data_IF_900299511095
#
_entry.id   IF_900299511095
#
_cell.length_a   1.000
_cell.length_b   1.000
_cell.length_c   1.000
_cell.angle_alpha   90.00
_cell.angle_beta   90.00
_cell.angle_gamma   90.00
#
_symmetry.space_group_name_H-M   'P 1'
#
loop_
_entity.id
_entity.type
_entity.pdbx_description
1 polymer ?
#
# COMPACT_ATOMS: atom_id res chain seq x y z
N UNK A 1 22.97 -8.25 -9.14
CA UNK A 1 23.73 -9.55 -9.52
C UNK A 1 24.01 -10.12 -7.58
N UNK A 2 23.33 -9.84 -6.52
CA UNK A 2 23.38 -10.15 -5.23
C UNK A 2 22.60 -11.24 -5.32
N UNK A 3 21.38 -11.25 -6.02
CA UNK A 3 20.44 -12.19 -5.84
C UNK A 3 20.77 -13.81 -5.93
N UNK A 4 22.22 -13.81 -6.37
CA UNK A 4 22.25 -15.46 -7.08
C UNK A 4 23.27 -16.08 -5.76
N UNK A 5 23.29 -15.65 -4.37
CA UNK A 5 24.89 -15.85 -3.39
C UNK A 5 23.80 -16.51 -1.79
N UNK A 6 22.28 -16.25 -1.94
CA UNK A 6 21.68 -16.66 -0.99
C UNK A 6 21.28 -18.19 -1.28
N UNK A 7 21.55 -19.21 -0.40
CA UNK A 7 21.53 -20.44 -0.31
C UNK A 7 19.96 -20.67 -0.62
N UNK A 8 19.43 -21.92 -0.74
CA UNK A 8 17.96 -22.26 -1.49
C UNK A 8 17.14 -21.98 0.42
N UNK A 9 17.77 -21.67 1.12
CA UNK A 9 16.61 -21.44 2.54
C UNK A 9 16.52 -20.12 3.14
N UNK A 10 17.19 -19.08 2.46
CA UNK A 10 17.06 -17.69 3.09
C UNK A 10 15.72 -16.93 3.14
N UNK A 11 15.13 -17.06 4.34
CA UNK A 11 13.37 -16.34 3.94
C UNK A 11 13.46 -14.66 3.03
N UNK A 12 12.70 -14.55 2.36
CA UNK A 12 12.26 -12.91 2.38
C UNK A 12 13.09 -11.66 3.42
N UNK A 13 12.51 -12.09 4.69
CA UNK A 13 12.87 -11.45 6.08
C UNK A 13 14.29 -11.50 6.23
N UNK A 14 14.68 -12.68 6.24
CA UNK A 14 16.27 -12.60 6.25
C UNK A 14 17.32 -11.62 5.58
N UNK A 15 16.64 -12.06 4.03
CA UNK A 15 17.73 -11.26 3.03
C UNK A 15 17.32 -9.70 3.02
N UNK A 16 15.93 -9.41 3.31
CA UNK A 16 15.47 -7.96 3.73
C UNK A 16 16.89 -7.30 4.82
N UNK A 17 16.69 -7.97 6.16
CA UNK A 17 17.50 -7.43 7.27
C UNK A 17 19.02 -7.72 6.84
N UNK A 18 19.58 -8.47 6.08
CA UNK A 18 20.85 -8.59 5.53
C UNK A 18 21.13 -7.25 4.68
N UNK A 19 20.39 -6.86 3.55
CA UNK A 19 20.46 -6.35 3.05
C UNK A 19 20.58 -5.27 3.65
N UNK A 20 19.60 -4.27 4.37
CA UNK A 20 19.72 -3.13 5.03
C UNK A 20 20.61 -2.91 5.99
N UNK A 21 21.41 -4.07 6.47
CA UNK A 21 22.55 -4.01 7.62
C UNK A 21 23.55 -3.50 6.98
N UNK A 22 23.84 -4.57 5.75
CA UNK A 22 24.97 -3.65 4.32
C UNK A 22 24.57 -2.31 4.08
N UNK A 23 23.72 -2.04 3.95
CA UNK A 23 22.95 -0.45 3.42
C UNK A 23 23.25 0.57 4.35
N UNK A 24 22.79 0.17 6.01
CA UNK A 24 23.56 1.04 7.29
C UNK A 24 25.03 1.36 6.88
N UNK A 25 25.83 -0.01 6.35
CA UNK A 25 27.57 0.96 6.51
C UNK A 25 27.53 1.93 5.71
N UNK A 26 27.11 2.25 4.54
CA UNK A 26 26.93 3.34 3.51
C UNK A 26 26.76 4.79 4.54
N UNK A 27 26.18 4.52 4.98
CA UNK A 27 25.76 5.88 6.34
C UNK A 27 27.19 6.41 7.18
N UNK A 28 27.51 5.22 7.50
CA UNK A 28 28.77 5.21 8.60
C UNK A 28 29.95 6.24 7.64
N UNK A 29 29.99 5.62 6.32
CA UNK A 29 31.09 6.04 5.64
C UNK A 29 30.56 7.78 5.17
N UNK A 30 29.53 8.23 5.01
CA UNK A 30 28.97 9.06 5.12
C UNK A 30 29.33 10.30 6.15
N UNK A 31 29.11 9.65 7.53
CA UNK A 31 29.51 10.59 8.72
C UNK A 31 30.83 10.95 8.53
N UNK A 32 31.68 10.31 8.05
CA UNK A 32 33.19 11.15 8.27
C UNK A 32 32.56 12.23 7.13
N UNK A 33 32.42 12.16 6.02
CA UNK A 33 31.93 13.60 4.67
C UNK A 33 31.39 14.52 5.48
N UNK A 34 30.05 14.12 6.16
CA UNK A 34 29.30 15.00 6.89
C UNK A 34 30.16 16.09 8.07
N UNK A 35 31.20 15.31 8.98
CA UNK A 35 32.38 16.59 9.91
C UNK A 35 32.94 16.73 8.77
N UNK A 36 33.39 16.51 7.61
CA UNK A 36 34.70 17.60 6.65
C UNK A 36 33.55 18.79 6.52
N UNK A 37 32.48 18.18 5.95
CA UNK A 37 31.75 19.45 5.28
C UNK A 37 31.22 20.66 6.42
N UNK A 38 31.13 19.98 8.03
CA UNK A 38 30.75 21.13 9.32
C UNK A 38 32.48 21.95 9.27
N UNK A 39 33.60 20.73 9.35
CA UNK A 39 34.03 21.83 9.73
C UNK A 39 34.99 22.68 8.47
N UNK A 40 34.24 22.00 7.23
CA UNK A 40 34.23 23.65 6.62
C UNK A 40 33.80 24.61 6.29
N UNK A 41 32.64 24.90 7.79
CA UNK A 41 31.71 25.91 7.85
C UNK A 41 30.49 26.19 6.94
N UNK A 42 30.53 24.39 6.28
CA UNK A 42 28.98 24.62 5.62
C UNK A 42 27.84 23.68 6.19
N UNK A 43 26.54 23.94 5.96
CA UNK A 43 25.61 22.84 6.33
C UNK A 43 25.27 21.61 5.47
N UNK A 44 25.64 20.54 6.22
CA UNK A 44 25.60 19.54 5.14
C UNK A 44 23.91 18.86 4.92
N UNK A 45 23.57 18.89 3.89
CA UNK A 45 22.16 18.26 3.57
C UNK A 45 22.05 16.93 3.29
N UNK A 46 21.55 16.00 3.53
CA UNK A 46 21.65 14.60 2.96
C UNK A 46 20.30 14.27 1.60
N UNK A 47 20.26 13.71 1.33
CA UNK A 47 19.90 13.01 0.36
C UNK A 47 19.75 11.73 -0.04
N UNK A 48 18.38 11.45 0.00
CA UNK A 48 17.83 9.86 0.12
C UNK A 48 16.41 9.68 -1.18
N UNK A 49 16.73 9.10 -2.25
CA UNK A 49 15.59 8.35 -2.78
C UNK A 49 15.45 7.06 -2.61
N UNK A 50 14.11 6.32 -1.75
CA UNK A 50 14.14 5.57 -1.11
C UNK A 50 13.52 4.97 0.02
N UNK A 51 13.30 3.67 0.67
CA UNK A 51 12.27 3.72 1.68
C UNK A 51 12.68 3.80 3.31
N UNK A 52 12.10 4.84 4.33
CA UNK A 52 12.38 4.72 5.22
C UNK A 52 11.31 3.97 6.37
N UNK A 53 11.61 2.86 7.21
CA UNK A 53 10.67 2.00 8.06
C UNK A 53 9.99 2.74 8.47
N UNK A 54 8.44 2.66 8.66
CA UNK A 54 7.55 3.10 8.84
C UNK A 54 7.01 4.16 8.57
N UNK A 55 7.37 4.34 7.10
CA UNK A 55 6.92 5.45 6.08
C UNK A 55 5.44 5.21 5.67
N UNK A 56 4.36 5.75 6.01
CA UNK A 56 2.88 5.42 5.83
C UNK A 56 2.86 6.16 3.86
N UNK A 57 2.16 5.30 3.58
CA UNK A 57 1.68 5.22 1.52
C UNK A 57 -0.28 5.92 1.94
N UNK A 58 -0.50 6.72 0.79
CA UNK A 58 -2.05 7.16 1.34
C UNK A 58 -2.98 6.38 1.29
N UNK A 59 -2.31 4.86 0.33
CA UNK A 59 -3.70 4.09 0.29
C UNK A 59 -3.88 3.42 2.17
N UNK A 60 -2.95 3.39 2.54
CA UNK A 60 -2.14 2.81 3.99
C UNK A 60 -1.97 1.31 3.88
N UNK A 61 -1.37 0.74 2.42
CA UNK A 61 -0.87 -0.32 2.26
C UNK A 61 0.73 0.16 2.54
N UNK A 62 1.74 -1.09 2.81
CA UNK A 62 3.03 -1.48 3.08
C UNK A 62 3.41 -1.45 1.58
N UNK A 63 4.72 -1.51 1.32
CA UNK A 63 5.35 -1.44 0.42
C UNK A 63 5.55 -2.97 0.22
N UNK A 64 5.91 -3.63 -1.47
CA UNK A 64 5.82 -4.64 -1.66
C UNK A 64 6.89 -5.33 -2.07
N UNK A 65 8.28 -5.18 -1.33
CA UNK A 65 9.28 -6.01 -1.67
C UNK A 65 10.00 -6.02 -1.45
N UNK A 66 11.81 -6.96 -1.47
CA UNK A 66 12.24 -6.76 -0.80
C UNK A 66 13.39 -5.24 -1.31
N UNK A 67 13.57 -4.37 -0.51
CA UNK A 67 13.74 -2.96 -0.19
C UNK A 67 15.00 -2.89 0.32
N UNK A 68 15.67 -1.31 0.62
CA UNK A 68 16.43 -1.11 1.25
C UNK A 68 15.90 0.10 2.03
N UNK A 69 15.85 -0.06 3.10
CA UNK A 69 15.08 0.79 4.12
C UNK A 69 15.73 1.05 5.54
N UNK A 70 16.27 2.81 5.70
CA UNK A 70 16.80 2.93 6.45
C UNK A 70 15.73 3.18 8.03
N UNK A 71 16.11 3.42 8.94
CA UNK A 71 15.62 4.22 10.07
C UNK A 71 16.08 5.61 9.95
N UNK A 72 14.92 6.24 10.28
CA UNK A 72 15.04 7.53 10.42
C UNK A 72 16.09 7.97 11.44
N UNK A 73 15.82 7.23 12.31
CA UNK A 73 17.35 7.11 13.38
C UNK A 73 18.76 7.17 12.90
N UNK A 74 18.99 6.22 12.02
CA UNK A 74 20.21 6.45 11.38
C UNK A 74 20.59 7.28 10.33
N UNK A 75 19.75 7.77 9.54
CA UNK A 75 19.77 9.00 8.97
C UNK A 75 20.07 9.65 9.74
N UNK A 76 19.58 10.30 10.85
CA UNK A 76 19.69 11.55 11.66
C UNK A 76 21.28 11.51 12.48
N UNK A 77 21.70 9.88 12.65
CA UNK A 77 23.21 9.93 13.06
C UNK A 77 24.08 9.87 12.07
N UNK A 78 23.88 10.16 10.89
CA UNK A 78 24.60 10.74 9.94
C UNK A 78 25.27 12.01 10.19
N UNK A 79 24.45 13.07 10.69
CA UNK A 79 24.58 14.42 11.49
C UNK A 79 24.39 15.47 10.50
N UNK A 80 23.80 15.19 9.18
CA UNK A 80 23.27 16.23 8.43
C UNK A 80 22.39 17.19 9.09
N UNK A 81 22.30 18.46 8.75
CA UNK A 81 21.60 19.36 9.37
C UNK A 81 19.41 19.05 9.03
N UNK A 82 19.70 18.62 7.99
CA UNK A 82 18.60 17.73 7.12
C UNK A 82 18.50 16.73 6.23
N UNK A 83 17.69 16.06 5.67
CA UNK A 83 17.33 14.91 4.84
C UNK A 83 16.44 15.16 4.56
N UNK A 84 16.32 15.49 3.17
CA UNK A 84 15.63 15.47 2.03
C UNK A 84 15.28 14.18 1.82
N UNK A 85 14.19 13.67 1.61
CA UNK A 85 13.50 12.45 1.47
C UNK A 85 12.82 12.52 0.21
N UNK A 86 12.90 11.58 -1.00
CA UNK A 86 11.77 11.32 -2.07
C UNK A 86 11.74 9.46 -1.94
N UNK A 87 10.80 9.47 -3.12
CA UNK A 87 9.85 7.69 -2.87
C UNK A 87 8.63 7.67 -2.58
N UNK A 88 8.71 8.27 -1.08
CA UNK A 88 7.32 8.18 -0.87
C UNK A 88 6.29 9.60 -1.06
N UNK A 89 4.92 8.94 -2.13
CA UNK A 89 3.67 10.46 -2.21
C UNK A 89 3.67 11.09 -1.12
N UNK A 90 3.15 10.58 0.69
CA UNK A 90 2.74 11.00 1.16
C UNK A 90 3.60 12.01 2.04
N UNK A 91 3.42 13.53 1.91
CA UNK A 91 4.19 13.99 2.68
C UNK A 91 4.10 13.91 4.46
N UNK A 92 5.45 13.28 5.01
CA UNK A 92 5.31 13.10 6.60
C UNK A 92 7.05 13.34 6.76
N UNK A 93 7.00 13.67 7.89
CA UNK A 93 8.53 13.53 8.99
C UNK A 93 8.22 12.98 9.81
N UNK A 94 9.82 12.81 9.96
CA UNK A 94 10.82 12.18 11.96
C UNK A 94 11.73 13.42 12.26
N UNK A 95 11.97 13.41 13.41
CA UNK A 95 12.74 14.38 14.47
C UNK A 95 12.78 15.96 14.03
N UNK A 96 11.32 16.03 14.23
CA UNK A 96 10.95 17.32 13.80
C UNK A 96 10.72 18.06 12.83
N UNK A 97 10.63 17.69 11.81
CA UNK A 97 10.94 17.68 10.27
C UNK A 97 12.23 17.89 9.82
N UNK A 98 13.10 17.06 10.52
CA UNK A 98 14.65 16.98 10.08
C UNK A 98 15.09 15.87 9.21
N UNK A 99 13.97 15.18 8.94
CA UNK A 99 13.95 13.93 8.08
C UNK A 99 12.74 13.82 7.24
N UNK A 100 12.51 14.10 6.28
CA UNK A 100 11.69 14.13 5.46
C UNK A 100 11.03 13.85 3.99
N UNK A 101 9.95 13.40 4.13
CA UNK A 101 9.21 13.65 2.62
C UNK A 101 8.40 14.74 2.12
N UNK A 102 8.81 15.21 1.18
CA UNK A 102 7.55 16.09 0.80
C UNK A 102 6.49 15.67 -0.18
N UNK A 103 6.58 14.52 -0.52
CA UNK A 103 5.57 13.72 -1.35
C UNK A 103 5.41 13.93 -2.55
N UNK A 104 4.49 13.69 -3.16
CA UNK A 104 4.66 14.18 -4.93
C UNK A 104 3.84 15.96 -5.06
N UNK A 105 4.00 16.29 -5.98
CA UNK A 105 3.28 17.97 -6.45
C UNK A 105 2.07 17.64 -7.01
N UNK A 106 1.76 16.67 -7.33
CA UNK A 106 0.33 15.82 -8.17
C UNK A 106 -0.05 15.10 -7.54
N UNK A 107 -1.17 14.36 -7.57
CA UNK A 107 -1.85 13.23 -7.17
C UNK A 107 -2.07 12.01 -8.30
N UNK A 108 -1.35 10.94 -8.17
CA UNK A 108 -0.84 10.17 -9.41
C UNK A 108 -2.26 8.80 -9.30
N UNK A 109 -2.66 8.78 -7.94
CA UNK A 109 -4.10 7.91 -8.40
C UNK A 109 -5.13 8.16 -7.38
N UNK A 110 -6.18 8.00 -6.78
CA UNK A 110 -7.57 8.29 -6.12
C UNK A 110 -7.01 8.16 -5.13
N UNK A 111 -6.27 7.46 -4.47
CA UNK A 111 -6.18 6.54 -3.11
C UNK A 111 -4.97 8.14 -2.59
N UNK A 112 -4.51 9.67 -3.19
CA UNK A 112 -3.91 10.72 -2.28
C UNK A 112 -4.77 11.67 -2.35
N UNK A 113 -5.73 11.52 -1.30
CA UNK A 113 -6.61 12.44 -0.92
C UNK A 113 -5.44 14.06 -0.17
N UNK A 114 -4.89 13.72 0.62
CA UNK A 114 -3.87 14.65 0.63
C UNK A 114 -3.39 15.88 0.13
N UNK A 115 -2.69 16.97 1.07
CA UNK A 115 -2.45 18.13 0.23
C UNK A 115 -1.04 17.65 -0.32
N UNK A 116 -1.23 18.30 -1.46
CA UNK A 116 0.34 17.95 -2.54
C UNK A 116 1.24 19.10 -2.28
N UNK A 117 2.16 18.98 -2.10
CA UNK A 117 3.27 20.44 -2.25
C UNK A 117 4.62 20.06 -1.77
N UNK A 118 5.47 21.44 -1.59
CA UNK A 118 7.01 21.15 -0.57
C UNK A 118 7.00 21.77 0.17
N UNK A 119 8.63 20.94 0.61
CA UNK A 119 8.70 21.80 2.26
C UNK A 119 9.52 23.01 1.84
N UNK A 120 9.70 24.00 2.57
CA UNK A 120 10.49 25.20 2.84
C UNK A 120 11.15 24.76 4.07
N UNK A 121 12.51 24.89 3.56
CA UNK A 121 13.43 25.15 5.02
C UNK A 121 14.38 25.79 4.68
N UNK A 122 14.18 26.30 6.28
CA UNK A 122 15.06 27.49 6.77
C UNK A 122 15.90 27.00 7.65
N UNK A 123 17.45 27.21 7.13
CA UNK A 123 18.49 26.73 8.54
C UNK A 123 19.59 28.09 8.73
N UNK A 124 19.34 28.60 9.83
CA UNK A 124 20.57 29.73 10.32
C UNK A 124 20.90 29.23 11.67
N UNK A 125 22.21 28.70 11.70
CA UNK A 125 22.89 28.15 12.70
C UNK A 125 22.40 26.79 13.36
N UNK A 126 21.96 26.90 14.36
CA UNK A 126 20.99 25.94 15.36
C UNK A 126 19.82 26.18 15.02
N UNK A 127 18.90 26.81 14.55
CA UNK A 127 17.89 27.66 14.45
C UNK A 127 17.75 26.48 12.91
N UNK A 128 16.06 25.91 13.12
CA UNK A 128 15.41 24.95 12.22
C UNK A 128 14.07 25.34 11.85
N UNK A 129 13.53 25.30 10.33
CA UNK A 129 12.23 25.21 10.38
C UNK A 129 12.04 24.40 9.16
N UNK A 130 10.82 23.69 9.10
CA UNK A 130 10.50 23.24 8.08
C UNK A 130 9.01 23.60 7.84
N UNK A 131 8.69 23.50 6.49
CA UNK A 131 6.80 24.07 6.39
C UNK A 131 7.02 23.56 5.07
N UNK A 132 5.71 22.75 5.22
CA UNK A 132 5.08 21.98 3.83
C UNK A 132 3.84 23.70 3.52
N UNK A 133 4.60 23.50 2.53
CA UNK A 133 3.59 24.54 1.70
C UNK A 133 2.64 23.92 0.59
N UNK A 134 1.48 23.62 0.55
CA UNK A 134 0.75 23.48 -0.26
C UNK A 134 0.13 24.28 -1.33
N UNK A 135 0.56 22.96 -2.28
CA UNK A 135 -0.16 23.80 -4.07
C UNK A 135 -0.95 23.33 -4.41
N UNK A 136 -1.56 24.44 -5.22
CA UNK A 136 -2.98 24.28 -5.61
C UNK A 136 -3.34 23.08 -6.72
N UNK A 137 -3.23 22.18 -6.31
CA UNK A 137 -3.17 20.92 -6.81
C UNK A 137 -5.06 20.32 -6.77
N UNK A 138 -5.58 20.10 -8.22
CA UNK A 138 -6.68 19.23 -7.80
C UNK A 138 -7.22 18.48 -6.58
N UNK A 139 -8.06 18.72 -6.39
CA UNK A 139 -8.51 17.85 -4.64
C UNK A 139 -9.20 16.19 -5.49
N UNK A 140 -8.64 15.59 -4.23
CA UNK A 140 -10.06 13.96 -4.31
C UNK A 140 -10.63 14.66 -3.11
N UNK A 141 -11.94 13.94 -3.43
CA UNK A 141 -12.93 14.05 -2.82
C UNK A 141 -13.49 12.62 -2.24
N UNK A 142 -12.94 12.03 -1.22
CA UNK A 142 -13.47 10.54 -1.05
C UNK A 142 -15.16 10.60 -0.50
N UNK A 143 -16.03 9.72 -1.24
CA UNK A 143 -17.45 9.51 -1.19
C UNK A 143 -17.62 8.65 -0.55
N UNK A 144 -18.79 8.49 0.36
CA UNK A 144 -18.74 6.87 0.59
C UNK A 144 -20.30 6.60 1.06
N UNK A 145 -20.69 5.50 0.71
CA UNK A 145 -22.45 5.33 0.99
C UNK A 145 -22.91 3.70 1.49
N UNK A 146 -23.29 3.77 1.66
CA UNK A 146 -23.68 2.20 2.50
C UNK A 146 -25.72 2.34 1.92
N UNK A 147 -25.42 1.06 0.95
CA UNK A 147 -26.78 0.27 0.69
C UNK A 147 -26.67 -1.06 1.20
N UNK A 148 -26.57 -1.49 2.35
CA UNK A 148 -26.72 -2.72 2.94
C UNK A 148 -27.95 -2.93 3.75
N UNK A 149 -28.57 -1.28 3.88
CA UNK A 149 -29.84 -1.60 4.74
C UNK A 149 -30.85 -0.78 4.31
N UNK A 150 -30.54 -0.31 2.68
CA UNK A 150 -31.85 0.16 2.02
C UNK A 150 -32.51 -0.74 1.42
N UNK A 151 -33.89 -0.59 0.77
CA UNK A 151 -34.79 -0.79 0.07
C UNK A 151 -33.98 -0.86 -1.81
N UNK A 152 -34.15 -1.99 -1.63
CA UNK A 152 -33.06 -2.58 -3.26
C UNK A 152 -33.84 -1.72 -4.60
N UNK A 153 -35.27 -1.46 -3.83
CA UNK A 153 -35.93 -0.37 -5.09
C UNK A 153 -35.63 0.68 -5.57
N UNK A 154 -34.95 1.44 -4.44
CA UNK A 154 -34.12 2.60 -4.05
C UNK A 154 -32.77 2.52 -4.66
N UNK A 155 -31.95 1.90 -4.75
CA UNK A 155 -30.23 1.77 -5.11
C UNK A 155 -30.39 2.38 -6.61
N UNK A 156 -31.29 2.33 -7.39
CA UNK A 156 -30.53 3.11 -8.96
C UNK A 156 -30.72 4.29 -8.73
N UNK A 157 -31.55 4.96 -7.39
CA UNK A 157 -31.81 6.84 -7.60
C UNK A 157 -31.22 6.93 -6.24
N UNK A 158 -30.19 6.32 -5.50
CA UNK A 158 -30.47 6.59 -4.55
C UNK A 158 -28.82 7.57 -4.61
N UNK A 159 -28.28 8.42 -5.48
CA UNK A 159 -26.94 9.15 -5.55
C UNK A 159 -27.41 10.81 -5.01
N UNK A 160 -27.41 10.81 -4.23
CA UNK A 160 -27.81 12.23 -4.20
C UNK A 160 -26.81 13.06 -4.49
N UNK A 161 -27.09 14.49 -4.04
CA UNK A 161 -26.00 16.00 -4.78
C UNK A 161 -25.20 15.66 -3.53
N UNK A 162 -23.57 15.30 -3.36
CA UNK A 162 -22.67 15.38 -2.49
C UNK A 162 -23.09 16.45 -1.65
N UNK A 163 -22.33 16.60 0.35
CA UNK A 163 -22.69 17.95 0.54
C UNK A 163 -21.20 18.69 0.18
N UNK A 164 -20.24 17.79 -0.13
CA UNK A 164 -18.56 18.50 -0.59
C UNK A 164 -19.09 18.79 -1.35
N UNK A 165 -18.35 20.21 -1.77
CA UNK A 165 -17.37 20.94 -3.01
C UNK A 165 -17.06 19.85 -3.90
N UNK A 166 -17.15 19.54 -4.95
CA UNK A 166 -16.79 18.50 -5.94
C UNK A 166 -16.32 19.02 -7.24
N UNK A 167 -16.85 20.48 -7.19
CA UNK A 167 -16.48 21.05 -8.64
C UNK A 167 -15.02 21.15 -8.73
N UNK A 168 -14.68 20.39 -10.11
CA UNK A 168 -13.82 20.49 -11.27
C UNK A 168 -12.39 19.06 -10.24
N UNK A 169 -12.87 18.45 -8.86
CA UNK A 169 -12.19 17.70 -8.04
C UNK A 169 -12.35 16.05 -8.98
N UNK A 170 -11.52 15.16 -8.43
CA UNK A 170 -11.23 14.11 -8.82
C UNK A 170 -11.99 13.17 -7.19
N UNK A 171 -12.94 12.60 -8.18
CA UNK A 171 -13.89 12.30 -7.18
C UNK A 171 -13.50 10.77 -6.77
N UNK A 172 -13.58 9.97 -5.96
CA UNK A 172 -13.47 8.30 -5.15
C UNK A 172 -14.66 7.78 -4.88
N UNK A 173 -15.77 7.23 -5.16
CA UNK A 173 -16.68 6.65 -4.91
C UNK A 173 -16.83 5.45 -4.36
N UNK A 174 -17.21 5.36 -2.79
CA UNK A 174 -17.28 4.00 -2.44
C UNK A 174 -18.59 3.39 -2.11
N UNK A 175 -18.90 2.23 -2.28
CA UNK A 175 -20.70 1.86 -1.74
C UNK A 175 -20.41 0.45 -1.13
N UNK A 176 -20.77 0.61 -0.15
CA UNK A 176 -21.19 -0.94 0.17
C UNK A 176 -22.43 -1.18 -0.22
N UNK A 177 -22.56 -2.92 -0.70
CA UNK A 177 -23.38 -3.54 -0.74
C UNK A 177 -23.55 -4.60 -0.62
N UNK A 178 -24.79 -5.37 -0.40
CA UNK A 178 -24.83 -6.87 -0.29
C UNK A 178 -24.40 -7.24 -2.11
N UNK A 179 -24.18 -8.82 -2.26
CA UNK A 179 -23.60 -9.45 -3.74
C UNK A 179 -24.42 -9.56 -4.36
N UNK A 180 -25.98 -9.82 -3.60
CA UNK A 180 -27.39 -9.73 -4.22
C UNK A 180 -28.18 -8.54 -4.90
N UNK A 181 -27.46 -7.70 -4.56
CA UNK A 181 -28.27 -6.47 -5.16
C UNK A 181 -27.26 -5.48 -5.93
N UNK A 182 -25.80 -5.82 -6.19
CA UNK A 182 -24.76 -5.31 -7.03
C UNK A 182 -25.95 -5.37 -8.44
N UNK A 183 -26.49 -6.09 -8.80
CA UNK A 183 -26.87 -6.08 -10.09
C UNK A 183 -27.87 -4.77 -10.59
N UNK A 184 -28.36 -4.14 -9.69
CA UNK A 184 -29.36 -3.15 -9.73
C UNK A 184 -28.71 -1.84 -9.60
N UNK A 185 -27.28 -1.96 -9.45
CA UNK A 185 -26.27 -0.68 -9.43
C UNK A 185 -25.96 0.17 -10.93
N UNK A 186 -26.38 0.79 -11.63
CA UNK A 186 -25.99 1.80 -12.79
C UNK A 186 -25.59 2.44 -12.31
N UNK A 187 -23.55 2.30 -12.28
CA UNK A 187 -22.52 2.72 -12.34
C UNK A 187 -22.33 4.38 -13.31
N UNK A 188 -22.68 3.78 -14.58
CA UNK A 188 -22.88 4.90 -16.00
C UNK A 188 -23.78 5.83 -15.59
N UNK A 189 -24.89 5.62 -14.82
CA UNK A 189 -25.85 6.99 -14.37
C UNK A 189 -25.33 7.50 -12.99
N UNK A 190 -24.32 6.58 -11.96
CA UNK A 190 -23.65 7.77 -10.93
C UNK A 190 -22.97 8.04 -11.58
N UNK A 191 -21.61 7.70 -12.53
CA UNK A 191 -20.36 8.64 -13.26
C UNK A 191 -21.54 9.93 -13.46
N UNK A 192 -22.47 9.66 -14.40
CA UNK A 192 -23.04 10.75 -15.04
C UNK A 192 -23.74 12.10 -14.23
N UNK A 193 -24.27 11.60 -13.04
CA UNK A 193 -24.48 12.77 -12.05
C UNK A 193 -23.34 13.38 -11.79
N UNK A 194 -22.71 12.55 -10.84
CA UNK A 194 -21.44 12.75 -10.16
C UNK A 194 -20.50 14.55 -11.55
N UNK A 195 -20.60 13.87 -12.65
CA UNK A 195 -20.07 14.76 -13.51
C UNK A 195 -21.12 16.30 -14.02
N UNK A 196 -22.23 16.24 -13.89
CA UNK A 196 -23.13 16.93 -13.58
C UNK A 196 -23.02 17.80 -12.59
N UNK A 197 -22.88 17.38 -11.53
CA UNK A 197 -22.29 18.19 -10.33
C UNK A 197 -21.03 18.53 -10.03
N UNK A 198 -20.47 18.49 -11.29
CA UNK A 198 -19.27 19.11 -11.40
C UNK A 198 -17.65 18.54 -10.84
N UNK A 199 -17.84 17.07 -11.09
CA UNK A 199 -16.59 16.26 -11.05
C UNK A 199 -16.02 15.87 -12.20
N UNK A 200 -14.55 16.32 -12.25
CA UNK A 200 -13.90 16.41 -13.39
C UNK A 200 -13.75 14.77 -13.98
N UNK A 201 -13.34 14.17 -12.74
CA UNK A 201 -13.37 12.80 -12.84
C UNK A 201 -13.74 12.08 -11.75
N UNK A 202 -13.78 10.39 -12.13
CA UNK A 202 -14.92 9.93 -11.11
C UNK A 202 -14.17 8.28 -11.15
N UNK A 203 -13.99 7.79 -10.30
CA UNK A 203 -13.57 6.63 -9.88
C UNK A 203 -14.71 5.71 -8.90
N UNK A 204 -15.20 4.66 -9.40
CA UNK A 204 -16.58 3.94 -7.99
C UNK A 204 -15.83 2.82 -8.13
N UNK A 205 -16.24 2.19 -6.75
CA UNK A 205 -15.49 1.31 -6.18
C UNK A 205 -16.92 0.51 -5.32
N UNK A 206 -17.62 -0.65 -5.80
CA UNK A 206 -17.88 -1.62 -4.94
C UNK A 206 -17.28 -2.06 -3.76
N UNK A 207 -18.05 -2.34 -2.63
CA UNK A 207 -17.63 -2.97 -1.39
C UNK A 207 -18.38 -4.14 -1.00
N UNK A 208 -18.47 -5.10 -1.57
CA UNK A 208 -19.36 -6.61 -1.27
C UNK A 208 -19.64 -6.69 0.33
N UNK A 209 -20.19 -6.45 0.87
CA UNK A 209 -20.74 -6.78 2.25
C UNK A 209 -21.60 -8.76 1.99
N UNK A 210 -20.55 -9.10 2.28
CA UNK A 210 -21.39 -10.91 2.78
C UNK A 210 -21.82 -11.08 3.94
N UNK A 211 -23.34 -11.10 4.05
CA UNK A 211 -23.79 -11.48 4.85
C UNK A 211 -23.32 -12.75 5.57
N UNK A 212 -22.45 -12.88 6.97
CA UNK A 212 -22.40 -13.97 7.00
C UNK A 212 -23.73 -14.78 8.21
N UNK A 213 -24.13 -15.64 7.34
CA UNK A 213 -24.87 -16.22 7.64
C UNK A 213 -23.92 -16.57 9.14
N UNK A 214 -24.03 -16.36 10.44
CA UNK A 214 -23.99 -17.04 11.56
C UNK A 214 -25.20 -18.35 11.58
N UNK A 215 -24.32 -19.48 11.61
CA UNK A 215 -24.52 -20.63 11.21
C UNK A 215 -25.10 -20.60 13.19
N UNK A 216 -26.11 -21.16 13.43
CA UNK A 216 -26.63 -21.05 14.66
C UNK A 216 -25.48 -21.76 15.58
N UNK A 217 -25.09 -21.07 16.83
CA UNK A 217 -24.54 -21.58 17.76
C UNK A 217 -24.59 -23.41 18.01
N UNK A 218 -26.07 -23.67 17.89
CA UNK A 218 -26.34 -25.18 17.94
C UNK A 218 -25.52 -25.99 16.82
N UNK A 219 -25.98 -25.74 15.47
CA UNK A 219 -24.99 -26.02 14.34
C UNK A 219 -23.69 -26.14 14.99
N UNK A 220 -23.01 -25.36 15.64
CA UNK A 220 -21.57 -25.19 16.11
C UNK A 220 -20.97 -26.21 16.55
N UNK A 221 -21.92 -26.47 17.81
CA UNK A 221 -21.65 -27.14 18.90
C UNK A 221 -22.25 -28.44 18.90
N UNK A 222 -23.26 -29.01 17.58
CA UNK A 222 -23.61 -30.38 17.62
C UNK A 222 -22.40 -31.20 17.70
N UNK A 223 -22.75 -32.01 18.09
CA UNK A 223 -21.59 -33.22 18.34
C UNK A 223 -22.22 -34.55 17.69
N UNK A 224 -23.17 -34.53 17.46
CA UNK A 224 -24.21 -36.10 16.83
C UNK A 224 -23.98 -35.55 15.43
N UNK A 225 -24.52 -36.05 14.13
CA UNK A 225 -24.98 -35.67 13.11
C UNK A 225 -26.56 -36.00 13.05
N UNK A 226 -27.02 -36.40 13.88
CA UNK A 226 -28.37 -36.03 14.29
C UNK A 226 -29.30 -34.75 14.78
N UNK A 227 -28.23 -34.31 15.79
CA UNK A 227 -28.19 -32.68 16.62
C UNK A 227 -28.13 -31.82 15.57
N UNK A 228 -26.94 -32.06 14.19
CA UNK A 228 -26.46 -31.07 13.32
C UNK A 228 -27.84 -31.04 12.10
N UNK A 229 -28.40 -32.13 12.22
CA UNK A 229 -29.80 -31.85 10.98
C UNK A 229 -31.21 -31.91 12.21
N UNK A 230 -31.66 -31.57 13.57
CA UNK A 230 -32.28 -31.01 14.52
C UNK A 230 -32.08 -29.20 14.68
N UNK A 231 -30.66 -28.83 14.79
CA UNK A 231 -30.78 -27.98 14.79
C UNK A 231 -30.70 -26.81 13.18
N UNK A 232 -30.56 -27.53 12.09
CA UNK A 232 -30.92 -27.32 10.94
C UNK A 232 -32.89 -27.35 10.19
N UNK A 233 -33.23 -28.19 10.97
CA UNK A 233 -34.56 -27.83 11.27
C UNK A 233 -35.32 -26.95 11.25
N UNK A 234 -34.79 -26.22 12.82
CA UNK A 234 -34.86 -25.88 13.43
C UNK A 234 -34.94 -23.95 13.19
N UNK A 235 -33.50 -24.17 12.59
CA UNK A 235 -33.38 -23.02 11.69
C UNK A 235 -34.45 -23.14 10.33
N UNK A 236 -35.02 -23.57 9.74
CA UNK A 236 -35.64 -23.49 8.69
C UNK A 236 -36.87 -23.42 8.80
N UNK A 237 -36.75 -23.77 10.48
CA UNK A 237 -38.35 -23.40 10.38
C UNK A 237 -39.41 -24.92 10.51
N UNK A 238 -39.01 -26.09 9.47
CA UNK A 238 -39.53 -27.30 9.17
C UNK A 238 -39.92 -27.79 10.46
N UNK A 239 -41.56 -28.42 10.35
CA UNK A 239 -41.55 -29.28 11.18
C UNK A 239 -41.79 -30.66 10.64
N UNK A 240 -41.10 -31.88 11.23
CA UNK A 240 -41.41 -32.93 10.45
C UNK A 240 -42.75 -33.53 11.75
N UNK A 241 -43.33 -34.89 11.27
CA UNK A 241 -43.57 -35.72 11.78
C UNK A 241 -42.96 -36.56 12.78
N UNK A 242 -43.14 -37.56 13.35
CA UNK A 242 -42.44 -38.47 14.57
C UNK A 242 -42.00 -39.33 13.60
N UNK A 243 -43.01 -40.22 12.69
CA UNK A 243 -42.61 -40.82 11.93
C UNK A 243 -41.57 -40.85 11.06
N UNK A 244 -41.28 -39.40 10.23
CA UNK A 244 -40.63 -38.89 9.32
C UNK A 244 -39.13 -38.66 10.18
N UNK A 245 -39.03 -38.07 10.48
CA UNK A 245 -38.20 -38.10 12.35
C UNK A 245 -37.58 -39.48 12.67
N UNK A 246 -38.64 -40.47 12.69
CA UNK A 246 -37.71 -41.36 12.87
C UNK A 246 -37.58 -42.32 11.59
N UNK A 247 -37.78 -42.48 10.36
CA UNK A 247 -37.04 -42.58 9.36
C UNK A 247 -36.15 -42.22 9.08
N UNK A 248 -35.96 -40.89 9.18
CA UNK A 248 -34.57 -40.22 8.85
C UNK A 248 -33.23 -40.44 9.86
N UNK A 249 -33.68 -40.49 10.73
CA UNK A 249 -32.61 -41.04 12.10
C UNK A 249 -32.13 -42.46 11.73
N UNK A 250 -32.59 -43.17 11.43
CA UNK A 250 -32.75 -44.29 10.90
C UNK A 250 -32.37 -44.89 9.83
N UNK A 251 -32.39 -43.66 8.62
CA UNK A 251 -31.59 -43.85 7.62
C UNK A 251 -30.30 -43.05 7.80
N UNK A 252 -29.98 -42.49 8.29
CA UNK A 252 -28.85 -41.42 8.83
C UNK A 252 -27.90 -42.82 9.20
N UNK A 253 -28.14 -43.07 10.36
CA UNK A 253 -27.47 -44.29 11.46
C UNK A 253 -26.97 -45.17 10.22
N UNK A 254 -27.95 -45.39 8.97
CA UNK A 254 -27.48 -46.81 7.76
C UNK A 254 -26.49 -45.98 7.36
N UNK A 255 -26.49 -44.97 7.19
CA UNK A 255 -24.56 -44.26 6.04
C UNK A 255 -24.07 -43.81 7.16
N UNK A 256 -23.85 -43.64 8.49
CA UNK A 256 -22.78 -43.52 9.25
C UNK A 256 -21.77 -44.96 9.47
N UNK A 257 -20.64 -44.93 9.56
CA UNK A 257 -19.69 -45.66 9.89
C UNK A 257 -20.23 -45.74 11.44
N UNK A 258 -19.95 -47.29 12.49
CA UNK A 258 -19.97 -46.99 13.64
C UNK A 258 -18.74 -45.86 14.18
N UNK A 259 -18.99 -45.23 15.52
CA UNK A 259 -18.15 -44.35 16.07
C UNK A 259 -16.53 -45.91 16.39
N UNK A 260 -15.59 -45.21 15.66
CA UNK A 260 -14.26 -45.77 15.86
C UNK A 260 -14.19 -46.04 17.33
N UNK A 261 -13.84 -47.42 17.92
CA UNK A 261 -13.34 -47.80 19.25
C UNK A 261 -12.39 -46.68 19.86
N UNK A 262 -12.32 -45.79 20.51
CA UNK A 262 -11.32 -45.31 21.38
C UNK A 262 -10.44 -46.11 22.20
N UNK A 263 -9.32 -46.79 21.67
CA UNK A 263 -8.13 -47.50 22.46
C UNK A 263 -7.28 -46.63 23.15
N UNK A 264 -7.86 -46.18 24.35
CA UNK A 264 -6.99 -45.25 25.58
C UNK A 264 -5.87 -46.11 25.94
N UNK A 265 -4.81 -46.40 25.18
CA UNK A 265 -3.60 -46.37 26.18
C UNK A 265 -2.83 -45.55 26.38
N UNK A 266 -3.26 -45.32 28.60
CA UNK A 266 -1.94 -44.00 28.74
C UNK A 266 -0.87 -44.75 28.99
N UNK A 267 0.07 -43.64 27.84
CA UNK A 267 1.77 -43.98 28.63
C UNK A 267 2.29 -42.61 28.71
N UNK A 268 2.40 -42.57 30.01
CA UNK A 268 3.07 -41.02 30.86
C UNK A 268 4.65 -40.88 30.13
N UNK A 269 5.08 -40.09 30.02
CA UNK A 269 6.38 -39.34 29.81
C UNK A 269 6.94 -38.12 29.69
N UNK A 270 6.97 -37.70 30.91
CA UNK A 270 7.68 -35.99 30.86
C UNK A 270 9.06 -36.58 30.58
N UNK A 271 9.82 -35.19 29.99
CA UNK A 271 10.83 -34.22 29.22
C UNK A 271 12.18 -35.71 29.19
N UNK A 272 12.49 -34.45 27.97
CA UNK A 272 14.25 -34.57 28.28
C UNK A 272 14.90 -34.76 26.78
N UNK A 273 15.80 -33.91 26.38
CA UNK A 273 15.80 -33.40 24.80
C UNK A 273 17.47 -34.15 24.56
N UNK A 274 17.27 -34.05 23.17
CA UNK A 274 18.59 -33.68 22.25
C UNK A 274 19.02 -34.45 21.31
N UNK A 275 19.31 -34.36 20.24
CA UNK A 275 20.17 -34.16 19.25
C UNK A 275 20.82 -35.28 18.10
N UNK A 276 20.93 -35.06 16.93
CA UNK A 276 21.35 -35.61 16.32
C UNK A 276 21.59 -36.57 15.48
N UNK A 277 22.12 -36.70 14.31
CA UNK A 277 22.50 -37.04 13.20
C UNK A 277 21.99 -38.24 12.39
N UNK A 278 22.25 -38.38 10.72
CA UNK A 278 22.63 -38.64 9.84
C UNK A 278 21.70 -39.99 9.78
N UNK A 279 21.68 -41.21 8.35
CA UNK A 279 22.32 -40.65 7.03
C UNK A 279 21.67 -41.59 5.91
N UNK A 280 21.58 -41.34 4.42
CA UNK A 280 21.27 -41.98 3.96
C UNK A 280 19.28 -42.86 3.57
N UNK A 281 19.23 -42.55 2.38
CA UNK A 281 18.25 -43.50 1.96
C UNK A 281 17.22 -43.45 1.34
N UNK A 282 17.66 -43.27 -0.45
CA UNK A 282 17.27 -43.11 -1.93
C UNK A 282 16.07 -44.17 -1.97
N UNK A 283 15.05 -43.22 -2.72
CA UNK A 283 14.28 -43.71 -3.93
C UNK A 283 13.12 -43.32 -4.31
N UNK A 284 14.00 -42.92 -5.88
CA UNK A 284 12.66 -42.46 -7.20
C UNK A 284 11.04 -41.80 -7.00
N UNK A 285 11.12 -40.91 -7.27
CA UNK A 285 10.27 -39.90 -7.73
C UNK A 285 9.29 -40.42 -9.59
N UNK A 286 8.32 -40.94 -9.66
CA UNK A 286 7.91 -40.75 -11.04
C UNK A 286 7.11 -39.74 -11.28
N UNK A 287 7.64 -39.03 -12.53
CA UNK A 287 6.85 -37.93 -13.47
C UNK A 287 5.75 -38.27 -14.16
N UNK A 288 5.13 -37.39 -14.07
CA UNK A 288 3.92 -37.07 -15.51
C UNK A 288 3.49 -35.68 -15.34
N UNK A 289 3.05 -35.10 -16.06
CA UNK A 289 3.09 -34.82 -17.95
C UNK A 289 2.70 -33.78 -18.39
N UNK A 290 3.91 -32.68 -18.99
CA UNK A 290 3.10 -31.37 -19.86
C UNK A 290 1.93 -31.55 -20.79
N UNK A 291 0.95 -30.35 -21.09
CA UNK A 291 0.28 -30.26 -22.22
C UNK A 291 0.56 -28.61 -22.75
N UNK A 292 1.65 -28.57 -23.89
CA UNK A 292 1.91 -27.14 -24.78
C UNK A 292 0.92 -26.86 -25.54
N UNK A 293 0.52 -25.57 -25.79
CA UNK A 293 -0.21 -25.63 -26.87
C UNK A 293 0.66 -24.86 -27.99
N UNK A 294 0.55 -24.66 -29.00
CA UNK A 294 1.74 -23.56 -30.25
C UNK A 294 1.01 -22.39 -30.15
N UNK A 295 2.21 -21.57 -30.96
CA UNK A 295 1.72 -20.43 -31.66
C UNK A 295 1.60 -20.25 -33.38
N UNK A 296 1.48 -19.35 -34.02
CA UNK A 296 1.50 -18.99 -35.47
C UNK A 296 1.07 -17.82 -35.57
N UNK A 297 2.24 -17.03 -35.75
CA UNK A 297 2.48 -16.52 -37.08
C UNK A 297 2.31 -15.43 -38.06
N UNK A 298 3.02 -14.23 -37.83
CA UNK A 298 3.32 -13.39 -38.97
C UNK A 298 1.54 -12.25 -39.07
N UNK A 299 1.84 -10.93 -38.92
CA UNK A 299 2.38 -9.97 -40.36
C UNK A 299 2.76 -8.60 -40.02
N UNK A 300 3.34 -7.84 -40.72
CA UNK A 300 4.25 -6.72 -41.55
C UNK A 300 3.79 -5.89 -40.58
N UNK A 301 4.65 -4.63 -40.16
CA UNK A 301 4.77 -2.91 -40.40
C UNK A 301 4.35 -2.38 -41.73
N UNK A 302 3.66 -1.21 -42.05
CA UNK A 302 5.04 -0.53 -42.64
C UNK A 302 5.15 0.89 -41.73
N UNK A 303 6.09 2.00 -41.64
CA UNK A 303 6.56 3.12 -41.46
C UNK A 303 5.97 4.22 -41.98
N UNK A 304 5.43 4.78 -41.23
CA UNK A 304 5.81 6.25 -41.66
C UNK A 304 5.84 7.50 -40.48
N UNK A 305 6.95 8.58 -40.50
CA UNK A 305 6.93 9.74 -39.45
C UNK A 305 6.15 10.85 -39.49
N UNK A 306 5.92 11.40 -38.69
CA UNK A 306 5.25 12.65 -38.25
C UNK A 306 5.89 13.47 -37.10
N UNK A 307 6.93 14.33 -38.00
CA UNK A 307 7.15 15.55 -36.85
C UNK A 307 6.42 16.45 -35.99
N UNK A 308 6.33 16.99 -35.15
CA UNK A 308 5.83 17.72 -34.66
C UNK A 308 6.38 18.24 -33.08
N UNK A 309 7.70 19.23 -33.40
CA UNK A 309 7.87 19.83 -32.61
C UNK A 309 7.34 20.94 -31.63
N UNK A 310 7.10 20.88 -30.64
CA UNK A 310 6.59 22.46 -29.95
C UNK A 310 6.72 22.32 -28.29
N UNK A 311 7.84 22.93 -28.24
CA UNK A 311 8.39 22.84 -26.73
C UNK A 311 7.88 24.58 -26.14
N UNK A 312 7.18 24.52 -25.48
CA UNK A 312 6.75 25.90 -24.52
C UNK A 312 8.47 26.15 -23.77
N UNK A 313 9.22 26.81 -24.26
CA UNK A 313 9.88 27.33 -23.12
C UNK A 313 9.22 28.32 -21.64
N UNK A 314 9.29 27.94 -21.19
CA UNK A 314 9.15 28.97 -19.74
C UNK A 314 10.56 29.48 -19.26
N UNK A 315 11.09 30.26 -19.58
CA UNK A 315 12.03 31.27 -19.20
C UNK A 315 11.61 32.09 -17.52
N UNK A 316 12.61 31.22 -16.91
CA UNK A 316 12.33 31.58 -15.18
C UNK A 316 13.00 33.11 -15.20
N UNK A 317 12.13 33.59 -14.75
CA UNK A 317 12.73 35.81 -14.81
C UNK A 317 12.90 35.42 -13.29
N UNK A 318 14.46 35.49 -13.02
CA UNK A 318 14.98 36.19 -12.01
C UNK A 318 14.96 37.56 -11.43
N UNK A 319 14.31 37.62 -10.28
CA UNK A 319 13.74 38.88 -9.82
C UNK A 319 14.80 39.31 -9.53
N UNK A 320 15.77 40.02 -9.83
CA UNK A 320 16.98 40.98 -8.80
C UNK A 320 16.27 41.74 -8.12
N UNK A 321 16.27 41.83 -6.81
CA UNK A 321 15.89 43.09 -5.97
C UNK A 321 16.79 44.21 -5.92
N UNK A 322 17.41 45.31 -6.44
CA UNK A 322 18.06 46.47 -6.38
C UNK A 322 18.54 46.50 -4.60
N UNK A 323 19.48 46.15 -4.58
CA UNK A 323 19.91 46.92 -3.06
C UNK A 323 20.67 48.32 -3.03
N UNK A 324 20.50 49.19 -2.29
CA UNK A 324 20.74 50.91 -2.15
C UNK A 324 20.58 51.31 -0.88
N UNK A 325 22.41 51.46 -0.66
CA UNK A 325 21.81 52.56 1.10
C UNK A 325 23.26 52.20 1.96
N UNK A 326 23.95 53.00 2.19
CA UNK A 326 24.98 52.77 2.58
C UNK A 326 25.11 53.33 4.10
N UNK A 327 25.26 52.38 5.16
CA UNK A 327 25.16 52.29 6.63
C UNK A 327 25.53 52.11 7.41
N UNK A 328 26.88 52.15 8.11
CA UNK A 328 27.56 51.36 8.39
C UNK A 328 27.14 50.96 10.12
N UNK A 329 27.31 50.43 10.59
CA UNK A 329 27.10 49.61 11.77
C UNK A 329 27.59 48.19 12.00
N UNK A 330 28.36 47.54 12.69
CA UNK A 330 28.74 46.07 12.83
C UNK A 330 27.73 45.31 13.14
N UNK A 331 26.92 44.45 12.12
CA UNK A 331 26.31 43.43 12.96
C UNK A 331 25.80 42.03 12.31
N UNK A 332 26.14 40.73 12.65
CA UNK A 332 26.43 39.99 12.42
C UNK A 332 26.09 39.63 11.35
N UNK A 333 26.21 38.94 10.27
CA UNK A 333 25.78 38.84 8.98
C UNK A 333 24.92 37.21 9.21
N UNK A 334 23.89 36.90 9.50
CA UNK A 334 23.55 35.77 9.36
C UNK A 334 22.67 35.62 7.83
N UNK A 335 23.72 35.19 7.38
CA UNK A 335 23.46 34.45 5.70
C UNK A 335 22.04 33.00 6.32
N UNK A 336 20.90 33.84 6.27
CA UNK A 336 19.87 33.09 5.74
C UNK A 336 19.59 32.36 4.75
N UNK A 337 20.04 30.87 4.61
CA UNK A 337 19.99 29.68 3.31
C UNK A 337 18.75 29.55 3.71
N UNK A 338 18.09 29.89 2.23
CA UNK A 338 16.91 29.22 2.31
C UNK A 338 17.06 27.70 1.05
N UNK A 339 16.12 26.67 1.30
CA UNK A 339 16.30 25.50 0.40
C UNK A 339 14.97 25.12 -0.09
N UNK A 340 14.74 25.09 -1.35
CA UNK A 340 13.43 24.39 -1.82
C UNK A 340 13.60 23.20 -2.09
N UNK A 341 13.11 22.19 -1.66
CA UNK A 341 12.95 20.92 -2.43
C UNK A 341 11.79 19.83 -2.87
N UNK A 342 11.79 20.19 -3.78
CA UNK A 342 10.44 19.75 -4.24
C UNK A 342 10.53 17.91 -4.72
N UNK A 343 10.27 16.90 -4.58
CA UNK A 343 10.15 15.49 -5.21
C UNK A 343 9.75 15.62 -6.60
N UNK A 344 11.32 14.67 -6.98
CA UNK A 344 11.09 14.23 -8.73
C UNK A 344 10.58 12.79 -8.85
N UNK A 345 9.43 13.29 -9.54
CA UNK A 345 9.21 12.09 -10.66
C UNK A 345 9.57 11.43 -11.05
N UNK A 346 10.45 10.38 -11.53
CA UNK A 346 11.21 10.03 -12.69
C UNK A 346 10.35 8.61 -13.57
N UNK A 347 9.88 9.50 -14.52
CA UNK A 347 9.24 8.00 -15.84
C UNK A 347 10.20 7.44 -16.37
N UNK A 348 10.48 6.32 -15.68
CA UNK A 348 11.38 4.93 -16.30
C UNK A 348 10.79 4.61 -17.64
N UNK A 349 11.23 5.31 -18.57
CA UNK A 349 10.89 5.28 -19.65
C UNK A 349 12.10 4.00 -19.80
N UNK A 350 11.89 2.24 -20.42
CA UNK A 350 12.92 1.10 -20.36
C UNK A 350 13.44 1.51 -21.68
N UNK A 351 14.61 1.70 -22.08
CA UNK A 351 15.12 1.65 -22.78
C UNK A 351 16.21 0.13 -23.12
N UNK A 352 15.09 -0.65 -23.59
CA UNK A 352 15.94 -2.48 -23.94
C UNK A 352 17.02 -1.86 -24.73
N UNK A 353 17.96 -2.20 -23.99
CA UNK A 353 19.05 -2.19 -24.74
C UNK A 353 19.40 -3.89 -24.76
N UNK A 354 19.11 -4.29 -26.38
CA UNK A 354 19.73 -5.48 -26.88
C UNK A 354 21.03 -5.51 -26.66
N UNK A 355 21.74 -6.85 -26.28
CA UNK A 355 23.03 -7.15 -26.62
C UNK A 355 22.66 -8.86 -25.79
#
# INVERSE_FOLDING_TARGET
>A
QMASLAGADVSKDELTLAVNEQAKRLLVGAQGEVQRIRAAGAIPIGMHHGMVRGAKFSSGGTERGITVEFNSHDLMEVGCAYFALGHVHLAQEWHDGRVAYSGSTERMNFGEPEDKGFRLIEIDGDRFSNTFVSLPARKIVLLESDWTDIDPSKIPGCHERPEEDIQGALVRYRYRILPKDLHLVDEDNIEKILREYGAHDVKIEAVLQHEVRIRSEEIVSATSTWEKVEAWLKATGKDLTDEDRDRLKASLDSIEPPPAAEEVTATTLTHGPRSLSSASGVVQTTSSAARAVRASTSSTCPTSPSTCSHSPKYAARAIRTRSGGRGGSSMSRSCLKRVMVAGWSASMDGTSTRS
#
